data_IF_654341371561
#
_entry.id   IF_654341371561
#
_cell.length_a   1.000
_cell.length_b   1.000
_cell.length_c   1.000
_cell.angle_alpha   90.00
_cell.angle_beta   90.00
_cell.angle_gamma   90.00
#
_symmetry.space_group_name_H-M   'P 1'
#
loop_
_entity.id
_entity.type
_entity.pdbx_description
1 polymer ?
#
# COMPACT_ATOMS: atom_id res chain seq x y z
N UNK A 1 3.01 8.72 -9.79
CA UNK A 1 3.62 7.52 -10.07
C UNK A 1 4.82 8.80 -10.97
N UNK A 2 5.99 8.45 -10.52
CA UNK A 2 7.37 9.13 -11.45
C UNK A 2 7.32 8.34 -12.60
N UNK A 3 7.37 8.30 -13.63
CA UNK A 3 7.34 7.09 -15.14
C UNK A 3 8.23 7.46 -15.47
N UNK A 4 9.26 8.72 -15.87
CA UNK A 4 10.56 8.67 -16.22
C UNK A 4 11.71 9.20 -15.98
N UNK A 5 11.65 10.08 -14.99
CA UNK A 5 12.41 10.67 -14.23
C UNK A 5 13.25 9.78 -13.81
N UNK A 6 14.83 10.37 -13.89
CA UNK A 6 16.14 9.78 -14.10
C UNK A 6 17.02 10.21 -12.75
N UNK A 7 16.30 11.13 -12.18
CA UNK A 7 17.40 11.75 -10.84
C UNK A 7 16.13 12.75 -10.25
N UNK A 8 16.93 12.66 -8.67
CA UNK A 8 15.85 12.93 -7.95
C UNK A 8 16.58 14.05 -6.86
N UNK A 9 16.22 15.39 -6.56
CA UNK A 9 16.58 15.69 -4.94
C UNK A 9 17.62 14.64 -4.45
N UNK A 10 18.37 15.43 -3.57
CA UNK A 10 19.24 14.94 -3.18
C UNK A 10 18.99 13.99 -1.87
N UNK A 11 17.51 14.48 -1.04
CA UNK A 11 16.74 14.27 0.11
C UNK A 11 15.96 13.40 0.12
N UNK A 12 15.57 12.76 -0.95
CA UNK A 12 14.78 11.63 -1.60
C UNK A 12 15.28 10.51 -2.51
N UNK A 13 16.51 11.35 -2.79
CA UNK A 13 17.47 10.07 -4.05
C UNK A 13 17.68 8.52 -3.33
N UNK A 14 17.47 7.97 -2.01
CA UNK A 14 17.75 6.77 -1.90
C UNK A 14 15.70 6.44 -1.72
N UNK A 15 15.23 7.06 -1.57
CA UNK A 15 13.79 6.60 -1.63
C UNK A 15 13.07 6.79 -2.52
N UNK A 16 13.60 7.06 -3.67
CA UNK A 16 12.61 7.72 -4.73
C UNK A 16 13.28 6.97 -6.40
N UNK A 17 12.82 6.44 -6.66
CA UNK A 17 12.53 5.57 -8.12
C UNK A 17 11.43 6.49 -9.09
N UNK A 18 11.69 5.51 -10.58
CA UNK A 18 10.69 5.73 -11.71
C UNK A 18 10.97 4.44 -12.33
N UNK A 19 9.44 4.30 -12.94
CA UNK A 19 9.13 3.17 -14.03
C UNK A 19 10.42 2.99 -15.03
N UNK A 20 10.72 4.05 -15.59
CA UNK A 20 12.27 3.88 -16.62
C UNK A 20 13.74 3.49 -15.46
N UNK A 21 14.09 3.95 -14.36
CA UNK A 21 14.84 2.69 -14.19
C UNK A 21 14.65 1.42 -13.36
N UNK A 22 13.38 1.20 -13.15
CA UNK A 22 13.08 0.14 -12.75
C UNK A 22 13.21 -0.88 -13.93
N UNK A 23 12.96 -0.36 -14.83
CA UNK A 23 12.33 -1.10 -16.44
C UNK A 23 13.51 -1.25 -17.14
N UNK A 24 14.39 -0.04 -17.13
CA UNK A 24 15.87 0.03 -18.07
C UNK A 24 15.51 0.77 -19.05
N UNK A 25 14.23 1.29 -19.41
CA UNK A 25 13.73 1.91 -20.50
C UNK A 25 13.26 2.79 -20.39
N UNK A 26 12.81 4.14 -21.37
CA UNK A 26 11.53 4.94 -21.19
C UNK A 26 10.44 4.82 -21.58
N UNK A 27 9.26 4.56 -20.39
CA UNK A 27 7.87 3.90 -20.25
C UNK A 27 7.04 5.04 -21.10
N UNK A 28 6.18 4.86 -22.04
CA UNK A 28 4.93 5.67 -22.86
C UNK A 28 4.14 5.52 -21.98
N UNK A 29 3.68 6.87 -21.56
CA UNK A 29 2.69 7.69 -20.54
C UNK A 29 0.96 6.92 -20.54
N UNK A 30 0.93 7.25 -22.16
CA UNK A 30 -0.54 7.06 -22.87
C UNK A 30 -1.19 5.45 -22.40
N UNK A 31 -0.33 4.78 -22.62
CA UNK A 31 -0.81 3.11 -22.87
C UNK A 31 -0.48 2.51 -21.24
N UNK A 32 0.35 2.87 -20.85
CA UNK A 32 0.30 3.01 -18.96
C UNK A 32 -0.97 3.29 -18.52
N UNK A 33 -1.56 4.86 -18.40
CA UNK A 33 -2.97 5.21 -18.13
C UNK A 33 -3.68 4.19 -18.73
N UNK A 34 -4.13 4.12 -19.49
CA UNK A 34 -4.92 3.54 -20.45
C UNK A 34 -5.18 1.95 -19.49
N UNK A 35 -4.21 1.06 -19.27
CA UNK A 35 -3.71 0.22 -18.12
C UNK A 35 -4.23 0.13 -17.01
N UNK A 36 -4.04 1.35 -16.47
CA UNK A 36 -4.30 1.72 -14.78
C UNK A 36 -6.15 2.09 -15.00
N UNK A 37 -6.53 2.46 -15.64
CA UNK A 37 -7.77 3.11 -16.26
C UNK A 37 -8.86 1.33 -16.16
N UNK A 38 -8.11 0.92 -16.87
CA UNK A 38 -8.85 -0.51 -17.38
C UNK A 38 -9.16 -1.67 -16.27
N UNK A 39 -7.67 -1.37 -15.52
CA UNK A 39 -7.63 -2.45 -14.14
C UNK A 39 -8.49 -1.52 -13.18
N UNK A 40 -8.66 -0.08 -12.89
CA UNK A 40 -9.56 0.75 -12.12
C UNK A 40 -11.02 -0.08 -12.34
N UNK A 41 -11.63 0.17 -13.64
CA UNK A 41 -12.73 -0.81 -14.13
C UNK A 41 -12.87 -1.97 -13.67
N UNK A 42 -12.15 -3.17 -13.82
CA UNK A 42 -12.50 -4.12 -13.87
C UNK A 42 -12.74 -4.59 -12.21
N UNK A 43 -12.09 -3.90 -11.38
CA UNK A 43 -11.82 -3.60 -9.22
C UNK A 43 -12.58 -3.08 -9.05
N UNK A 44 -13.24 -1.83 -9.53
CA UNK A 44 -14.21 -1.07 -9.06
C UNK A 44 -15.78 -2.16 -9.69
N UNK A 45 -15.86 -2.74 -10.60
CA UNK A 45 -17.13 -3.87 -10.95
C UNK A 45 -17.11 -4.80 -9.97
N UNK A 46 -16.09 -5.30 -9.74
CA UNK A 46 -15.74 -6.58 -8.54
C UNK A 46 -16.44 -5.99 -7.04
N UNK A 47 -15.88 -4.71 -6.63
CA UNK A 47 -16.42 -3.87 -5.45
C UNK A 47 -17.98 -3.75 -5.82
N UNK A 48 -18.71 -3.56 -6.64
CA UNK A 48 -20.03 -2.97 -6.65
C UNK A 48 -20.86 -4.21 -6.61
N UNK A 49 -20.03 -5.14 -7.00
CA UNK A 49 -20.90 -6.81 -7.03
C UNK A 49 -21.17 -6.98 -4.91
N UNK A 50 -20.22 -6.80 -4.36
CA UNK A 50 -20.52 -6.89 -3.31
C UNK A 50 -20.93 -5.45 -2.45
N UNK A 51 -20.13 -4.46 -2.67
CA UNK A 51 -20.73 -2.99 -2.11
C UNK A 51 -18.91 -3.25 -0.55
N UNK A 52 -17.82 -4.73 -0.67
CA UNK A 52 -17.12 -4.25 -0.72
C UNK A 52 -15.62 -4.92 -0.87
N UNK A 53 -14.42 -5.07 -0.35
CA UNK A 53 -13.23 -5.53 -0.97
C UNK A 53 -12.94 -6.71 -0.96
N UNK A 54 -14.08 -7.60 -0.85
CA UNK A 54 -14.26 -9.29 -0.27
C UNK A 54 -13.78 -9.98 -1.82
N UNK A 55 -14.08 -9.65 -2.89
CA UNK A 55 -13.57 -9.96 -4.34
C UNK A 55 -11.77 -9.88 -4.48
N UNK A 56 -11.33 -8.69 -4.35
CA UNK A 56 -10.06 -8.38 -4.06
C UNK A 56 -8.95 -8.83 -3.29
N UNK A 57 -9.78 -9.32 -2.10
CA UNK A 57 -8.80 -9.46 -1.20
C UNK A 57 -7.86 -10.73 -0.90
N UNK A 58 -7.88 -11.50 -1.77
CA UNK A 58 -6.80 -11.94 -1.91
C UNK A 58 -5.54 -11.55 -2.87
N UNK A 59 -5.87 -10.99 -4.23
CA UNK A 59 -5.00 -10.18 -4.90
C UNK A 59 -4.50 -8.95 -4.00
N UNK A 60 -4.81 -8.23 -3.11
CA UNK A 60 -4.71 -7.17 -2.27
C UNK A 60 -3.31 -7.75 -1.36
N UNK A 61 -4.30 -9.07 -0.88
CA UNK A 61 -3.28 -9.64 0.06
C UNK A 61 -1.84 -10.12 0.05
N UNK A 62 -1.61 -10.47 -1.59
CA UNK A 62 -0.30 -10.66 -2.28
C UNK A 62 0.33 -9.45 -2.46
N UNK A 63 -0.03 -8.22 -2.66
CA UNK A 63 0.85 -7.25 -2.86
C UNK A 63 0.91 -6.35 -1.84
N UNK A 64 0.56 -6.66 -0.77
CA UNK A 64 0.95 -6.00 0.55
C UNK A 64 2.10 -5.98 0.90
N UNK A 65 2.74 -5.11 0.61
CA UNK A 65 3.89 -5.08 1.51
C UNK A 65 4.30 -4.95 2.85
N UNK A 66 2.98 -4.76 3.68
CA UNK A 66 3.40 -4.33 5.21
C UNK A 66 2.95 -5.51 5.96
N UNK A 67 2.52 -6.90 4.97
CA UNK A 67 1.57 -7.81 5.64
C UNK A 67 3.09 -8.87 6.10
N UNK A 68 2.42 -9.34 6.91
CA UNK A 68 3.42 -10.18 7.85
C UNK A 68 4.77 -9.78 8.40
N UNK A 69 4.43 -8.38 8.25
CA UNK A 69 5.80 -7.61 8.74
C UNK A 69 5.71 -6.76 10.37
N UNK A 70 6.43 -6.31 11.05
CA UNK A 70 6.37 -5.11 11.98
C UNK A 70 6.10 -3.62 11.60
N UNK A 71 5.26 -3.27 11.96
CA UNK A 71 4.56 -2.18 11.71
C UNK A 71 4.88 -0.78 12.77
N UNK A 72 5.22 0.29 12.38
CA UNK A 72 5.00 1.25 13.08
C UNK A 72 3.34 2.22 13.41
N UNK A 73 2.40 1.72 14.08
CA UNK A 73 1.27 2.58 14.03
C UNK A 73 1.14 4.48 14.88
N UNK A 74 1.05 4.76 14.15
CA UNK A 74 1.19 6.53 14.27
C UNK A 74 0.15 7.32 14.51
N UNK A 75 -0.89 6.79 16.05
CA UNK A 75 -1.97 7.27 16.15
C UNK A 75 -1.67 9.14 16.48
N UNK A 76 -2.81 9.65 16.71
CA UNK A 76 -3.28 11.12 17.17
C UNK A 76 -2.40 11.17 18.95
N UNK A 77 -2.51 10.07 19.56
CA UNK A 77 -2.24 9.79 20.96
C UNK A 77 -1.27 8.93 21.24
N UNK A 78 -1.26 7.88 20.55
CA UNK A 78 0.09 7.16 21.11
C UNK A 78 0.68 6.49 19.72
N UNK A 79 2.06 5.96 19.80
CA UNK A 79 2.63 5.32 18.73
C UNK A 79 2.89 3.66 19.37
N UNK A 80 3.05 2.80 19.06
CA UNK A 80 2.94 1.19 18.95
C UNK A 80 3.51 0.71 17.98
N UNK A 81 4.27 -0.30 18.23
CA UNK A 81 4.63 -1.22 17.05
C UNK A 81 3.46 -2.72 17.19
N UNK A 82 3.45 -2.75 16.30
CA UNK A 82 2.30 -4.03 15.92
C UNK A 82 2.44 -4.57 14.55
N UNK A 83 2.26 -5.92 14.31
CA UNK A 83 2.92 -7.20 13.60
C UNK A 83 0.97 -7.26 12.76
N UNK A 84 1.79 -6.70 11.26
CA UNK A 84 0.56 -6.46 10.48
C UNK A 84 0.03 -7.78 9.97
N UNK A 85 -1.21 -8.00 9.74
CA UNK A 85 -1.25 -9.40 9.37
C UNK A 85 -2.32 -9.17 7.62
N UNK A 86 -2.82 -7.95 7.77
CA UNK A 86 -3.47 -8.30 6.21
C UNK A 86 -4.58 -6.76 6.62
N UNK A 87 -5.66 -6.91 5.93
CA UNK A 87 -7.01 -5.88 5.38
C UNK A 87 -8.37 -6.88 5.94
N UNK A 88 -9.00 -6.09 6.66
CA UNK A 88 -10.19 -6.73 6.41
C UNK A 88 -10.85 -6.46 5.25
N UNK A 89 -12.37 -6.63 5.31
CA UNK A 89 -13.33 -6.44 3.70
C UNK A 89 -13.31 -4.86 3.53
N UNK A 90 -13.78 -4.30 4.59
CA UNK A 90 -13.75 -2.89 4.44
C UNK A 90 -12.25 -2.08 4.10
N UNK A 91 -11.59 -2.20 4.25
CA UNK A 91 -10.23 -1.77 3.85
C UNK A 91 -9.12 -1.79 5.13
N UNK A 92 -9.57 -1.67 6.39
CA UNK A 92 -8.83 -1.46 7.38
C UNK A 92 -7.33 -2.35 7.98
N UNK A 93 -6.53 -1.81 8.55
CA UNK A 93 -5.25 -2.83 8.67
C UNK A 93 -5.84 -3.84 9.79
N UNK A 94 -5.62 -4.93 9.88
CA UNK A 94 -5.81 -5.82 10.90
C UNK A 94 -3.94 -5.90 11.92
N UNK A 95 -3.81 -5.36 12.53
CA UNK A 95 -2.87 -6.16 13.41
C UNK A 95 -3.28 -6.41 14.54
N UNK A 96 -1.69 -7.24 14.92
CA UNK A 96 -1.68 -8.33 16.25
C UNK A 96 -0.77 -7.23 17.15
N UNK A 97 -1.19 -6.77 18.28
CA UNK A 97 -0.20 -6.02 19.48
C UNK A 97 0.78 -7.47 19.87
N UNK A 98 1.83 -6.78 21.26
CA UNK A 98 2.27 -7.86 21.32
C UNK A 98 1.43 -8.40 23.01
N UNK A 99 0.44 -7.78 22.87
CA UNK A 99 0.24 -8.63 24.25
C UNK A 99 -0.69 -9.63 23.49
N UNK A 100 -0.67 -9.59 22.21
CA UNK A 100 -1.56 -10.53 21.47
C UNK A 100 -2.76 -10.19 21.13
N UNK A 101 -3.37 -8.82 21.62
CA UNK A 101 -4.79 -8.24 21.26
C UNK A 101 -4.64 -7.69 19.17
N UNK A 102 -5.82 -8.43 18.66
CA UNK A 102 -6.11 -7.93 17.10
C UNK A 102 -6.92 -6.19 17.52
N UNK A 103 -5.86 -6.05 16.31
CA UNK A 103 -6.81 -4.19 16.17
C UNK A 103 -6.99 -3.88 14.72
N UNK A 104 -8.14 -3.34 14.77
CA UNK A 104 -8.32 -2.73 13.46
C UNK A 104 -8.30 -1.35 13.05
N UNK A 105 -7.20 -0.58 12.76
CA UNK A 105 -6.24 0.15 12.11
C UNK A 105 -7.01 1.07 11.26
N UNK A 106 -7.91 1.97 11.10
CA UNK A 106 -8.29 2.92 10.21
C UNK A 106 -7.51 3.55 9.32
N UNK A 107 -7.74 3.91 8.37
CA UNK A 107 -6.64 4.61 7.44
C UNK A 107 -7.21 6.11 7.57
N UNK A 108 -7.19 7.17 7.72
CA UNK A 108 -6.70 8.49 8.50
C UNK A 108 -6.95 8.60 9.26
N UNK A 109 -6.62 8.02 10.25
CA UNK A 109 -6.36 8.57 12.06
C UNK A 109 -5.28 7.99 12.06
N UNK A 110 -4.30 7.32 11.35
CA UNK A 110 -3.21 6.55 11.95
C UNK A 110 -2.13 6.67 10.58
N UNK A 111 -1.01 6.92 10.45
CA UNK A 111 0.12 6.59 9.93
C UNK A 111 0.82 5.24 9.55
N UNK A 112 1.03 3.94 8.88
CA UNK A 112 1.36 2.90 9.47
C UNK A 112 2.80 3.41 8.56
N UNK A 113 3.64 2.38 8.92
CA UNK A 113 5.51 3.23 8.93
C UNK A 113 6.35 1.54 8.85
N UNK A 114 6.97 0.72 8.26
CA UNK A 114 7.49 -0.28 8.38
C UNK A 114 8.43 0.39 9.67
N UNK A 115 8.65 -0.71 10.31
CA UNK A 115 9.92 -0.37 11.68
C UNK A 115 11.11 -0.07 11.09
N UNK A 116 11.78 -0.19 10.09
CA UNK A 116 12.97 0.11 9.69
C UNK A 116 12.83 0.92 8.60
N UNK A 117 11.81 2.11 8.32
CA UNK A 117 11.86 2.83 7.60
C UNK A 117 11.23 2.78 6.07
N UNK A 118 10.96 3.40 5.10
CA UNK A 118 10.22 3.34 4.19
C UNK A 118 10.29 1.57 3.52
N UNK A 119 9.28 1.25 3.29
CA UNK A 119 9.22 -0.02 2.79
C UNK A 119 9.22 0.28 1.25
#
# INVERSE_FOLDING_TARGET
INVNLTDFPEEIREHATSLRLECGHKVKRAPLIAAIMKRLEENYALFMETGDLSQLMEKYSELLVNKDRDVMILGAKEQYVAHALGINKTGELIVRKEDGTIEEVYAGEVSVRGVYGYV
#
